data_IF_112205704580
#
_entry.id   IF_112205704580
#
_cell.length_a   1.000
_cell.length_b   1.000
_cell.length_c   1.000
_cell.angle_alpha   90.00
_cell.angle_beta   90.00
_cell.angle_gamma   90.00
#
_symmetry.space_group_name_H-M   'P 1'
#
loop_
_entity.id
_entity.type
_entity.pdbx_description
1 polymer ?
#
# COMPACT_ATOMS: atom_id res chain seq x y z
N UNK A 1 -17.08 0.28 -37.06
CA UNK A 1 -18.48 0.36 -36.23
C UNK A 1 -18.13 -0.45 -34.55
N UNK A 2 -17.14 -2.09 -35.09
CA UNK A 2 -16.69 -2.24 -33.94
C UNK A 2 -16.03 -1.83 -32.53
N UNK A 3 -15.28 -0.49 -33.04
CA UNK A 3 -14.69 0.08 -32.17
C UNK A 3 -15.58 0.56 -30.85
N UNK A 4 -16.70 1.08 -31.71
CA UNK A 4 -17.32 1.56 -30.20
C UNK A 4 -18.21 0.65 -29.35
N UNK A 5 -18.16 -0.60 -29.41
CA UNK A 5 -18.54 -1.47 -28.67
C UNK A 5 -17.62 -1.80 -27.54
N UNK A 6 -16.10 -2.33 -28.29
CA UNK A 6 -14.71 -2.05 -27.83
C UNK A 6 -14.41 -1.16 -26.79
N UNK A 7 -14.37 -0.14 -27.33
CA UNK A 7 -13.70 0.98 -26.31
C UNK A 7 -15.26 1.31 -25.09
N UNK A 8 -16.23 0.95 -25.12
CA UNK A 8 -17.68 1.39 -24.05
C UNK A 8 -17.31 0.11 -23.03
N UNK A 9 -16.61 -1.48 -23.52
CA UNK A 9 -16.17 -2.27 -22.39
C UNK A 9 -14.91 -2.22 -21.98
N UNK A 10 -14.02 -1.38 -23.19
CA UNK A 10 -12.81 -1.40 -22.13
C UNK A 10 -12.81 -0.10 -21.20
N UNK A 11 -13.95 1.01 -21.46
CA UNK A 11 -13.94 1.87 -20.35
C UNK A 11 -14.68 1.70 -19.31
N UNK A 12 -15.72 0.29 -19.01
CA UNK A 12 -16.17 -0.38 -18.15
C UNK A 12 -14.81 -1.14 -17.23
N UNK A 13 -14.13 -1.76 -18.07
CA UNK A 13 -13.34 -2.73 -17.32
C UNK A 13 -12.34 -1.29 -16.51
N UNK A 14 -11.35 -0.26 -17.57
CA UNK A 14 -10.86 0.67 -17.40
C UNK A 14 -11.09 1.03 -15.71
N UNK A 15 -12.31 1.62 -15.32
CA UNK A 15 -13.08 2.05 -14.14
C UNK A 15 -13.27 0.91 -13.21
N UNK A 16 -13.43 -0.13 -13.50
CA UNK A 16 -13.33 -1.23 -12.41
C UNK A 16 -12.12 -1.27 -11.95
N UNK A 17 -11.01 -1.50 -12.81
CA UNK A 17 -9.85 -1.64 -12.07
C UNK A 17 -9.35 -0.24 -11.33
N UNK A 18 -9.78 0.95 -11.96
CA UNK A 18 -9.87 2.19 -11.20
C UNK A 18 -10.01 2.47 -9.87
N UNK A 19 -11.22 1.68 -9.85
CA UNK A 19 -11.91 1.42 -8.24
C UNK A 19 -11.33 0.69 -7.43
N UNK A 20 -10.98 -0.63 -8.10
CA UNK A 20 -9.75 -1.88 -7.39
C UNK A 20 -8.78 -1.23 -7.05
N UNK A 21 -7.84 -0.28 -7.61
CA UNK A 21 -6.46 0.02 -7.71
C UNK A 21 -6.97 1.38 -6.07
N UNK A 22 -7.87 2.26 -6.48
CA UNK A 22 -7.59 3.19 -5.70
C UNK A 22 -8.21 2.83 -4.12
N UNK A 23 -8.69 1.24 -4.12
CA UNK A 23 -9.14 0.92 -2.84
C UNK A 23 -7.83 0.17 -2.20
N UNK A 24 -7.42 -0.36 -2.97
CA UNK A 24 -6.21 -1.50 -2.51
C UNK A 24 -4.85 -0.14 -2.49
N UNK A 25 -4.43 0.84 -2.88
CA UNK A 25 -3.58 2.42 -2.36
C UNK A 25 -4.30 2.73 -0.81
N UNK A 26 -5.48 3.11 -0.87
CA UNK A 26 -6.57 3.61 0.30
C UNK A 26 -5.84 2.58 1.40
N UNK A 27 -6.02 1.26 1.18
CA UNK A 27 -5.87 0.13 1.99
C UNK A 27 -4.38 0.35 2.23
N UNK A 28 -3.22 0.21 1.52
CA UNK A 28 -2.12 0.47 1.91
C UNK A 28 -1.89 1.26 2.85
N UNK A 29 -2.03 2.93 2.26
CA UNK A 29 -1.81 4.09 3.38
C UNK A 29 -2.40 3.75 4.70
N UNK A 30 -3.55 3.02 4.90
CA UNK A 30 -4.17 2.84 6.12
C UNK A 30 -3.57 1.91 6.84
N UNK A 31 -2.83 0.87 6.23
CA UNK A 31 -1.86 -0.01 6.91
C UNK A 31 -0.44 0.71 7.56
N UNK A 32 -0.10 0.97 6.76
CA UNK A 32 1.33 2.13 6.93
C UNK A 32 1.12 3.21 7.93
N UNK A 33 -0.25 3.54 7.87
CA UNK A 33 -0.38 4.64 9.07
C UNK A 33 -0.52 3.81 10.04
N UNK A 34 -1.24 2.97 10.55
CA UNK A 34 -1.45 1.88 11.28
C UNK A 34 -0.22 1.02 12.10
N UNK A 35 0.76 1.14 11.10
CA UNK A 35 2.05 0.56 11.50
C UNK A 35 2.95 1.50 12.31
N UNK A 36 2.81 2.96 11.76
CA UNK A 36 3.34 4.15 12.25
C UNK A 36 3.10 4.42 13.87
N UNK A 37 1.65 4.03 13.94
CA UNK A 37 1.19 4.45 15.27
C UNK A 37 1.39 3.51 16.40
N UNK A 38 1.19 2.43 15.74
CA UNK A 38 1.62 0.92 16.55
C UNK A 38 2.77 1.24 17.03
N UNK A 39 4.18 1.92 16.14
CA UNK A 39 5.49 1.91 16.87
C UNK A 39 5.19 2.77 17.73
N UNK A 40 4.77 3.91 17.88
CA UNK A 40 4.50 4.92 18.56
C UNK A 40 3.77 4.77 20.23
N UNK A 41 3.03 3.82 19.98
CA UNK A 41 1.96 3.38 21.07
C UNK A 41 2.48 2.39 21.46
N UNK A 42 2.58 1.15 20.89
CA UNK A 42 2.39 -0.40 21.10
C UNK A 42 3.80 -0.78 20.43
N UNK A 43 5.25 -0.49 20.96
CA UNK A 43 6.08 -1.40 20.46
C UNK A 43 6.44 -2.68 19.68
N UNK A 44 5.53 -3.34 21.12
CA UNK A 44 5.42 -4.78 20.69
C UNK A 44 4.63 -5.35 19.51
N UNK A 45 3.43 -4.71 19.15
CA UNK A 45 2.79 -4.91 17.83
C UNK A 45 3.11 -4.31 16.78
N UNK A 46 4.31 -3.35 16.83
CA UNK A 46 5.08 -2.86 16.08
C UNK A 46 5.36 -3.64 14.74
N UNK A 47 6.05 -4.59 15.00
CA UNK A 47 6.23 -6.00 14.47
C UNK A 47 5.36 -6.22 13.45
N UNK A 48 4.73 -6.97 13.70
CA UNK A 48 3.23 -7.17 13.21
C UNK A 48 2.76 -6.30 12.40
N UNK A 49 2.05 -5.13 12.73
CA UNK A 49 1.62 -3.91 11.75
C UNK A 49 2.92 -3.65 10.48
N UNK A 50 3.96 -3.63 10.97
CA UNK A 50 5.18 -3.26 9.84
C UNK A 50 5.13 -4.23 8.92
N UNK A 51 4.67 -5.80 9.27
CA UNK A 51 4.61 -7.31 8.40
C UNK A 51 3.54 -6.74 7.66
N UNK A 52 2.08 -6.65 8.05
CA UNK A 52 1.21 -6.35 7.66
C UNK A 52 1.28 -5.25 6.07
N UNK A 53 1.77 -3.90 6.59
CA UNK A 53 1.48 -2.69 6.06
C UNK A 53 3.17 -3.23 4.42
N UNK A 54 3.58 -4.27 5.02
CA UNK A 54 4.74 -4.31 3.89
C UNK A 54 3.97 -5.46 2.82
N UNK A 55 3.31 -6.67 3.53
CA UNK A 55 2.66 -7.48 2.68
C UNK A 55 1.72 -7.04 1.75
N UNK A 56 0.67 -5.66 2.42
CA UNK A 56 0.35 -4.80 1.29
C UNK A 56 0.43 -4.26 0.11
N UNK A 57 1.74 -3.88 0.87
CA UNK A 57 2.95 -3.16 -0.42
C UNK A 57 2.98 -3.67 -1.73
N UNK A 58 3.61 -4.83 -1.34
CA UNK A 58 4.45 -5.91 -1.91
C UNK A 58 2.81 -6.35 -2.57
N UNK A 59 2.08 -6.40 -1.94
CA UNK A 59 0.71 -7.63 -3.19
C UNK A 59 0.40 -6.67 -4.26
N UNK A 60 0.12 -5.02 -3.99
CA UNK A 60 -0.06 -3.95 -4.45
C UNK A 60 0.95 -4.11 -5.81
N UNK A 61 2.21 -4.43 -5.45
CA UNK A 61 3.42 -3.95 -6.80
C UNK A 61 2.88 -5.50 -7.47
N UNK A 62 2.75 -6.68 -6.90
CA UNK A 62 2.81 -7.81 -7.38
C UNK A 62 1.49 -7.69 -8.58
N UNK A 63 0.21 -7.01 -7.80
CA UNK A 63 -0.74 -6.57 -8.95
C UNK A 63 -0.68 -5.67 -10.51
N UNK A 64 0.35 -4.77 -9.82
CA UNK A 64 0.83 -3.87 -10.92
C UNK A 64 -0.34 -2.51 -10.65
N UNK A 65 -0.38 -2.44 -8.88
CA UNK A 65 -1.58 -1.32 -8.48
C UNK A 65 -0.36 -0.07 -8.37
N UNK A 66 0.97 -0.49 -7.90
CA UNK A 66 2.22 0.42 -7.80
C UNK A 66 3.40 -0.26 -8.36
N UNK A 67 4.25 0.70 -9.11
CA UNK A 67 5.28 0.03 -9.79
C UNK A 67 6.13 -0.43 -8.65
N UNK A 68 7.14 -1.46 -8.71
CA UNK A 68 8.02 -1.85 -7.51
C UNK A 68 9.40 -1.15 -6.99
N UNK A 69 9.61 -0.11 -7.45
CA UNK A 69 9.81 0.88 -7.21
C UNK A 69 9.66 1.59 -6.17
N UNK A 70 8.44 2.26 -6.59
CA UNK A 70 7.93 2.50 -5.27
C UNK A 70 7.50 2.18 -4.17
N UNK A 71 6.96 0.81 -4.67
CA UNK A 71 6.92 -0.50 -3.62
C UNK A 71 8.52 -0.20 -2.44
N UNK A 72 9.54 -0.47 -3.27
CA UNK A 72 10.94 -0.81 -2.61
C UNK A 72 11.13 0.59 -1.67
N UNK A 73 10.67 1.72 -2.29
CA UNK A 73 10.82 3.17 -1.40
C UNK A 73 10.12 3.09 -0.28
N UNK A 74 8.98 2.76 -0.34
CA UNK A 74 7.54 2.93 0.20
C UNK A 74 7.99 2.33 1.50
N UNK A 75 8.42 0.88 1.30
CA UNK A 75 8.91 0.14 2.00
C UNK A 75 10.62 0.54 3.34
N UNK A 76 11.16 0.81 2.13
CA UNK A 76 12.20 1.54 3.15
C UNK A 76 12.37 2.25 3.40
N UNK A 77 11.27 3.74 3.80
CA UNK A 77 10.90 4.96 4.17
C UNK A 77 10.14 3.98 4.96
N UNK A 78 9.35 3.50 5.18
CA UNK A 78 8.54 2.57 6.82
C UNK A 78 9.63 2.32 7.60
N UNK A 79 10.32 1.35 7.03
CA UNK A 79 11.32 1.11 7.87
C UNK A 79 11.88 2.19 8.98
N UNK A 80 12.21 3.03 8.05
CA UNK A 80 13.25 3.93 8.72
C UNK A 80 12.35 4.62 9.38
N UNK A 81 11.04 4.80 9.28
CA UNK A 81 10.25 5.54 10.11
C UNK A 81 9.87 4.92 11.19
N UNK A 82 9.85 3.79 11.34
CA UNK A 82 9.19 2.92 12.53
C UNK A 82 10.42 3.04 13.41
N UNK A 83 11.67 2.58 12.92
CA UNK A 83 13.22 2.57 13.24
C UNK A 83 13.43 3.39 14.48
N UNK A 84 13.32 4.87 13.89
CA UNK A 84 13.38 6.25 14.35
C UNK A 84 12.43 6.40 15.73
N UNK A 85 10.84 5.91 15.50
CA UNK A 85 9.88 5.85 16.29
C UNK A 85 10.54 4.88 17.70
N UNK A 86 11.17 4.25 17.58
CA UNK A 86 10.98 2.69 18.09
C UNK A 86 12.76 3.66 19.43
N UNK A 87 13.67 3.71 18.28
CA UNK A 87 14.36 4.74 19.01
C UNK A 87 14.72 5.88 19.99
N UNK A 88 13.53 6.69 19.74
CA UNK A 88 13.36 7.97 20.75
C UNK A 88 12.41 7.41 21.80
N UNK A 89 11.82 6.13 21.21
CA UNK A 89 10.97 5.57 22.79
C UNK A 89 11.49 4.87 24.00
N UNK A 90 12.96 4.68 23.55
CA UNK A 90 13.88 4.19 24.38
C UNK A 90 14.66 4.61 25.30
#
# INVERSE_FOLDING_TARGET
>A
MANIKSQIKRNKTNEKRRLRNKAARAESKTRVKGAVAAAADTPEEAADALRTAIKRIDKAAAKGIIHKNQAANRKSRLMRRIARQTASSS
#
